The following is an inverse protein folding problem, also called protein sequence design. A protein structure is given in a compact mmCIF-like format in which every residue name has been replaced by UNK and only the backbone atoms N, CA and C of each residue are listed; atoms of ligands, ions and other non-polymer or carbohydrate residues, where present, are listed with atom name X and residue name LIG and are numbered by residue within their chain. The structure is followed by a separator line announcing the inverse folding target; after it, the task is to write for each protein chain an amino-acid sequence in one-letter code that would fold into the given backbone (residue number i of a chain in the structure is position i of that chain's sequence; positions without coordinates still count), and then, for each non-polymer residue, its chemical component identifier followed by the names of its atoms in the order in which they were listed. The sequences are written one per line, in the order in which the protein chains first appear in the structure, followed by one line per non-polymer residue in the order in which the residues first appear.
data_IF_931406990344
#
_entry.id   IF_931406990344
#
_cell.length_a   1.000
_cell.length_b   1.000
_cell.length_c   1.000
_cell.angle_alpha   90.00
_cell.angle_beta   90.00
_cell.angle_gamma   90.00
#
_symmetry.space_group_name_H-M   'P 1'
#
loop_
_entity.id
_entity.type
_entity.pdbx_description
1 polymer ?
#
# COMPACT_ATOMS: atom_id res chain seq x y z
N UNK A 1 -8.26 1.25 -11.43
CA UNK A 1 -8.18 2.48 -12.12
C UNK A 1 -6.87 3.52 -12.44
N UNK A 2 -6.01 3.38 -11.65
CA UNK A 2 -4.37 3.79 -12.50
C UNK A 2 -3.40 2.75 -12.37
N UNK A 3 -3.26 2.14 -13.09
CA UNK A 3 -2.54 0.96 -13.50
C UNK A 3 -1.44 1.27 -13.92
N UNK A 4 -0.67 3.00 -14.06
CA UNK A 4 0.34 3.24 -14.58
C UNK A 4 1.04 4.18 -13.76
N UNK A 5 0.05 4.67 -12.37
CA UNK A 5 0.75 5.26 -11.69
C UNK A 5 1.98 5.07 -11.11
N UNK A 6 2.95 6.09 -11.40
CA UNK A 6 4.48 5.31 -11.58
C UNK A 6 5.47 6.68 -9.57
N UNK A 7 4.72 7.67 -9.90
CA UNK A 7 5.14 8.89 -8.80
C UNK A 7 4.35 9.26 -8.48
N UNK A 8 4.37 9.75 -6.48
CA UNK A 8 3.57 10.38 -6.63
C UNK A 8 4.63 11.77 -5.82
N UNK A 9 4.31 12.54 -5.78
CA UNK A 9 5.07 13.63 -5.96
C UNK A 9 5.53 14.45 -4.24
N UNK A 10 4.37 14.54 -3.86
CA UNK A 10 4.19 15.44 -2.34
C UNK A 10 4.38 16.64 -2.13
N UNK A 11 3.77 17.14 -3.57
CA UNK A 11 4.27 18.99 -3.78
C UNK A 11 3.63 19.39 -2.38
N UNK A 12 2.22 18.94 -2.16
CA UNK A 12 1.24 19.30 -1.26
C UNK A 12 0.95 18.59 0.14
N UNK A 13 0.75 18.41 0.62
CA UNK A 13 0.61 16.96 1.89
C UNK A 13 -0.92 16.91 3.32
N UNK A 14 -1.75 15.88 2.89
CA UNK A 14 -2.74 16.11 3.55
C UNK A 14 -2.10 15.17 5.22
N UNK A 15 -2.38 16.41 5.48
CA UNK A 15 -1.38 15.78 7.09
C UNK A 15 -0.04 15.54 7.61
N UNK A 16 0.65 15.27 6.60
CA UNK A 16 1.93 14.70 6.29
C UNK A 16 2.15 13.84 5.45
N UNK A 17 0.82 13.15 5.18
CA UNK A 17 0.33 12.21 3.99
C UNK A 17 1.01 12.18 2.70
N UNK A 18 0.85 11.35 2.12
CA UNK A 18 0.96 11.84 0.54
C UNK A 18 -0.25 10.36 -0.71
N UNK A 19 -0.66 9.82 0.10
CA UNK A 19 -1.62 8.75 0.02
C UNK A 19 -2.40 8.51 0.94
N UNK A 20 -3.64 8.27 0.89
CA UNK A 20 -4.81 8.39 2.00
C UNK A 20 -5.70 7.27 1.63
N UNK A 21 -6.00 6.06 2.43
CA UNK A 21 -7.20 5.03 2.25
C UNK A 21 -7.24 4.80 3.49
N UNK A 22 -8.56 5.53 3.21
CA UNK A 22 -9.24 4.95 4.61
C UNK A 22 -10.93 4.85 4.27
N UNK A 23 -11.58 4.05 5.25
CA UNK A 23 -12.47 3.26 5.12
C UNK A 23 -13.19 2.60 3.97
N UNK A 24 -12.17 2.04 3.23
CA UNK A 24 -12.74 1.07 1.91
C UNK A 24 -12.56 -0.08 2.13
N UNK A 25 -14.28 -0.48 2.57
CA UNK A 25 -14.34 -1.56 2.78
C UNK A 25 -14.40 -3.12 1.93
N UNK A 26 -14.31 -2.65 0.33
CA UNK A 26 -14.70 -3.34 -0.39
C UNK A 26 -13.33 -3.68 -0.87
N UNK A 27 -12.10 -2.66 -0.81
CA UNK A 27 -11.19 -2.79 -1.34
C UNK A 27 -10.17 -3.85 -1.12
N UNK A 28 -9.87 -4.82 -1.81
CA UNK A 28 -8.81 -5.86 -1.56
C UNK A 28 -7.71 -6.10 -1.43
N UNK A 29 -7.07 -5.07 -2.38
CA UNK A 29 -5.58 -4.42 -2.61
C UNK A 29 -5.09 -3.16 -3.24
N UNK A 30 -4.38 -2.73 -3.11
CA UNK A 30 -3.68 -1.35 -3.63
C UNK A 30 -3.30 -2.13 -5.00
N UNK A 31 -4.18 -1.63 -6.44
CA UNK A 31 -3.60 -1.75 -7.64
C UNK A 31 -2.71 -1.16 -8.11
N UNK A 32 -1.52 -0.24 -7.03
CA UNK A 32 -0.66 0.44 -8.01
C UNK A 32 0.55 -0.07 -7.93
N UNK A 33 0.94 -1.10 -8.94
CA UNK A 33 2.02 -2.06 -9.45
C UNK A 33 2.99 -1.10 -10.11
N UNK A 34 2.55 -0.69 -10.66
CA UNK A 34 3.71 0.84 -11.65
C UNK A 34 4.03 1.38 -10.54
N UNK A 35 3.86 1.52 -8.92
CA UNK A 35 3.96 2.80 -8.22
C UNK A 35 5.79 2.66 -7.75
N UNK A 36 6.74 3.63 -8.32
CA UNK A 36 8.32 3.16 -8.07
C UNK A 36 8.81 4.51 -7.35
N UNK A 37 8.27 5.61 -6.97
CA UNK A 37 8.22 6.77 -5.82
C UNK A 37 7.28 7.44 -5.46
N UNK A 38 7.52 7.74 -4.08
CA UNK A 38 6.82 8.43 -3.34
C UNK A 38 8.14 9.86 -2.71
N UNK A 39 7.96 10.72 -3.66
CA UNK A 39 9.04 11.98 -3.43
C UNK A 39 8.83 12.47 -1.62
N UNK A 40 7.92 13.12 -1.66
CA UNK A 40 7.46 13.33 -0.13
C UNK A 40 6.30 12.93 0.49
N UNK A 41 6.29 12.73 1.75
CA UNK A 41 5.14 12.39 2.80
C UNK A 41 5.56 10.94 2.96
N UNK A 42 4.74 10.51 3.74
CA UNK A 42 4.03 9.27 4.19
C UNK A 42 2.61 8.71 3.50
N UNK A 43 2.80 7.14 4.18
CA UNK A 43 1.11 6.76 3.74
C UNK A 43 0.84 6.51 5.16
N UNK A 44 -0.80 6.52 4.66
CA UNK A 44 -1.73 6.42 5.35
C UNK A 44 -2.86 5.13 5.24
N UNK A 45 -2.85 4.07 5.30
CA UNK A 45 -3.61 3.20 5.22
C UNK A 45 -4.68 2.58 5.89
N UNK A 46 -5.60 2.81 6.72
CA UNK A 46 -6.65 2.94 7.85
C UNK A 46 -8.34 1.93 7.84
N UNK A 47 -8.94 1.32 8.63
CA UNK A 47 -10.10 0.74 8.56
C UNK A 47 -10.73 0.21 7.36
N UNK A 48 -9.46 -0.60 6.56
CA UNK A 48 -9.90 -1.13 5.55
C UNK A 48 -10.22 -2.79 5.32
N UNK A 49 -11.06 -2.72 5.53
CA UNK A 49 -11.66 -4.65 6.59
C UNK A 49 -11.12 -5.92 5.24
N UNK A 50 -11.05 -5.39 4.14
CA UNK A 50 -11.18 -6.97 2.89
C UNK A 50 -9.54 -6.43 2.67
N UNK A 51 -8.47 -5.22 2.72
CA UNK A 51 -7.44 -5.11 2.24
C UNK A 51 -6.24 -6.26 2.76
N UNK A 52 -6.30 -6.42 1.43
CA UNK A 52 -4.86 -7.88 1.88
C UNK A 52 -3.44 -7.25 0.88
N UNK A 53 -2.50 -7.93 0.93
CA UNK A 53 -1.36 -7.61 0.26
C UNK A 53 -0.63 -6.55 1.19
N UNK A 54 -0.49 -5.96 2.14
CA UNK A 54 0.05 -5.29 2.61
C UNK A 54 1.51 -5.13 3.33
N UNK A 55 1.86 -6.57 3.37
CA UNK A 55 3.27 -7.64 4.17
C UNK A 55 3.80 -7.55 2.64
N UNK A 56 3.28 -7.92 1.68
CA UNK A 56 3.96 -7.99 0.40
C UNK A 56 4.40 -6.44 -0.29
N UNK A 57 4.21 -5.70 0.42
CA UNK A 57 4.86 -4.55 -0.62
C UNK A 57 5.97 -3.59 0.17
N UNK A 58 7.41 -3.78 -0.10
CA UNK A 58 7.99 -3.20 0.53
C UNK A 58 7.81 -1.56 0.23
N UNK A 59 7.60 -1.06 1.63
CA UNK A 59 7.53 0.60 1.17
C UNK A 59 8.95 1.16 1.42
N UNK A 60 10.02 0.48 1.66
CA UNK A 60 11.14 1.49 2.19
C UNK A 60 11.79 1.19 0.84
N UNK A 61 11.49 0.79 -0.16
CA UNK A 61 12.15 0.80 -2.03
C UNK A 61 11.48 1.95 -2.35
N UNK A 62 10.20 2.43 -2.11
CA UNK A 62 8.81 3.13 -2.42
C UNK A 62 9.31 5.09 -2.43
N UNK A 63 9.58 4.86 -0.08
CA UNK A 63 9.50 5.93 -0.32
C UNK A 63 10.34 6.37 1.12
N UNK A 64 11.63 7.55 1.53
CA UNK A 64 12.22 7.16 2.82
C UNK A 64 11.44 7.45 3.93
N UNK A 65 10.31 7.85 3.78
CA UNK A 65 9.37 8.28 5.32
C UNK A 65 9.10 7.40 5.81
N UNK A 66 9.58 5.86 5.60
CA UNK A 66 8.44 4.76 6.08
C UNK A 66 8.42 4.66 7.02
N UNK A 67 9.21 5.00 8.57
CA UNK A 67 8.95 5.26 9.96
C UNK A 67 7.73 6.43 9.89
N UNK A 68 7.39 6.73 9.29
CA UNK A 68 6.36 8.40 9.76
C UNK A 68 5.09 7.53 8.96
N UNK A 69 4.91 6.00 8.40
CA UNK A 69 4.08 5.56 7.82
C UNK A 69 2.80 4.99 8.89
N UNK A 70 1.24 4.67 8.63
CA UNK A 70 0.61 4.59 9.31
C UNK A 70 -0.52 3.49 8.78
N UNK A 71 -0.34 2.26 9.18
CA UNK A 71 -0.92 1.20 8.64
C UNK A 71 -1.82 0.12 9.76
N UNK A 72 -2.62 0.90 10.05
CA UNK A 72 -3.14 -0.17 11.14
C UNK A 72 -5.18 -0.38 10.81
N UNK A 73 -5.80 -1.40 11.57
CA UNK A 73 -7.07 -1.36 11.07
C UNK A 73 -7.56 -1.76 10.26
N UNK A 74 -6.53 -2.57 8.95
CA UNK A 74 -6.54 -3.18 7.95
C UNK A 74 -7.33 -5.21 8.23
N UNK A 75 -7.59 -5.35 7.13
CA UNK A 75 -7.37 -7.21 7.73
C UNK A 75 -5.95 -7.76 7.81
N UNK A 76 -6.14 -8.47 9.11
CA UNK A 76 -4.86 -9.05 9.35
C UNK A 76 -4.28 -9.98 8.39
N UNK A 77 -3.31 -9.96 8.36
CA UNK A 77 -2.33 -10.82 7.48
C UNK A 77 -2.40 -12.35 7.42
N UNK A 78 -2.68 -12.44 8.89
CA UNK A 78 -3.18 -14.37 9.26
C UNK A 78 -4.77 -15.01 8.60
N UNK A 79 -5.54 -13.40 8.11
CA UNK A 79 -6.43 -14.12 7.99
C UNK A 79 -6.46 -13.75 6.10
N UNK A 80 -5.41 -12.97 5.39
CA UNK A 80 -5.00 -13.10 4.28
C UNK A 80 -4.43 -14.06 3.82
N UNK A 81 -4.69 -15.10 2.36
CA UNK A 81 -3.92 -15.56 1.75
C UNK A 81 -3.24 -14.97 0.35
N UNK A 82 -2.05 -14.06 1.17
CA UNK A 82 -1.04 -13.42 0.02
C UNK A 82 -0.80 -14.46 -0.53
N UNK A 83 -0.86 -14.63 -1.88
CA UNK A 83 0.04 -15.43 -2.53
C UNK A 83 0.36 -14.84 -4.00
N UNK A 84 1.71 -14.81 -4.32
CA UNK A 84 1.94 -13.97 -5.68
C UNK A 84 1.82 -14.73 -6.81
N UNK A 85 1.48 -14.58 -7.69
CA UNK A 85 1.89 -15.54 -8.64
C UNK A 85 3.09 -15.96 -9.38
N UNK A 86 3.62 -17.27 -9.60
CA UNK A 86 4.51 -17.76 -10.08
C UNK A 86 5.20 -18.22 -8.22
N UNK A 87 4.75 -18.08 -7.24
CA UNK A 87 4.86 -19.26 -5.70
C UNK A 87 5.11 -20.56 -6.33
N UNK A 88 4.36 -20.89 -6.80
CA UNK A 88 4.02 -22.39 -7.13
C UNK A 88 4.23 -22.74 -8.59
N UNK A 89 5.49 -23.23 -8.57
CA UNK A 89 6.74 -24.51 -9.50
C UNK A 89 7.87 -24.56 -9.11
N UNK A 90 7.78 -25.66 -8.12
CA UNK A 90 8.97 -26.74 -7.93
C UNK A 90 8.10 -27.94 -7.14
N UNK A 91 7.87 -28.72 -7.81
CA UNK A 91 7.77 -29.94 -7.33
C UNK A 91 8.49 -30.78 -7.89
#
# INVERSE_FOLDING_TARGET
LFPNLTVIRGRNLFYNYALVIFEMTNLKEIGLHNLRNITRGAIRIEKNSDLCYLSTVDWSLILDAVSNNYIVGNKPPKECGDLCPGTMEEK
#
